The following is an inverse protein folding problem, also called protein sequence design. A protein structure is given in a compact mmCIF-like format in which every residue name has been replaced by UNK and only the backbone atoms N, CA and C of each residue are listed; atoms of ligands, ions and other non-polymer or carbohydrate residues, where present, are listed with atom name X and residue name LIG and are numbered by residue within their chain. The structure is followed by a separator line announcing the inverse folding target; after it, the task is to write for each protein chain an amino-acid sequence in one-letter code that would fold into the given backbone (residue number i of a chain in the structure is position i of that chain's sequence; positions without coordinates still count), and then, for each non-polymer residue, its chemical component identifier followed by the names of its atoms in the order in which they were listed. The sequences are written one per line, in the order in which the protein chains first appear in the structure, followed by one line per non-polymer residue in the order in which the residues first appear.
data_IF_551111793258
#
_entry.id   IF_551111793258
#
_cell.length_a   1.000
_cell.length_b   1.000
_cell.length_c   1.000
_cell.angle_alpha   90.00
_cell.angle_beta   90.00
_cell.angle_gamma   90.00
#
_symmetry.space_group_name_H-M   'P 1'
#
loop_
_entity.id
_entity.type
_entity.pdbx_description
1 polymer ?
#
# COMPACT_ATOMS: atom_id res chain seq x y z
N UNK A 1 11.93 -66.41 37.45
CA UNK A 1 11.23 -65.19 36.96
C UNK A 1 11.92 -64.27 36.80
N UNK A 2 12.05 -63.38 35.91
CA UNK A 2 13.12 -61.48 35.27
C UNK A 2 11.59 -60.89 34.75
N UNK A 3 11.25 -59.70 35.46
CA UNK A 3 10.26 -59.53 35.23
C UNK A 3 10.96 -58.12 33.77
N UNK A 4 10.60 -58.24 32.50
CA UNK A 4 11.34 -57.49 31.59
C UNK A 4 10.91 -55.89 32.12
N UNK A 5 11.95 -55.18 32.04
CA UNK A 5 11.56 -53.62 32.54
C UNK A 5 11.54 -52.94 30.74
N UNK A 6 9.90 -52.32 30.03
CA UNK A 6 10.18 -52.55 29.13
C UNK A 6 10.11 -50.41 29.13
N UNK A 7 11.01 -49.83 28.50
CA UNK A 7 11.86 -48.56 28.66
C UNK A 7 10.97 -47.75 27.53
N UNK A 8 9.41 -47.32 27.97
CA UNK A 8 8.72 -46.40 27.23
C UNK A 8 9.70 -44.89 26.99
N UNK A 9 10.49 -44.75 25.72
CA UNK A 9 10.84 -43.38 25.42
C UNK A 9 9.98 -42.51 24.60
N UNK A 10 9.80 -41.38 25.54
CA UNK A 10 8.59 -40.73 25.04
C UNK A 10 9.57 -39.95 24.23
N UNK A 11 9.37 -39.93 22.82
CA UNK A 11 10.15 -38.85 21.79
C UNK A 11 8.38 -37.23 22.17
N UNK A 12 9.45 -36.76 22.91
CA UNK A 12 9.12 -35.48 22.88
C UNK A 12 9.21 -34.56 21.13
N UNK A 13 8.19 -34.42 20.36
CA UNK A 13 7.83 -33.93 19.20
C UNK A 13 8.32 -32.45 19.68
N UNK A 14 9.63 -31.38 19.56
CA UNK A 14 9.84 -30.18 19.88
C UNK A 14 8.66 -29.48 18.29
N UNK A 15 7.76 -29.33 18.38
CA UNK A 15 7.30 -28.22 17.40
C UNK A 15 7.71 -27.47 17.45
N UNK A 16 9.27 -26.61 16.79
CA UNK A 16 9.58 -25.42 16.47
C UNK A 16 8.04 -24.89 15.30
N UNK A 17 7.62 -24.07 16.62
CA UNK A 17 6.90 -22.94 15.71
C UNK A 17 7.85 -22.10 14.75
N UNK A 18 8.03 -22.40 13.71
CA UNK A 18 8.60 -21.19 12.52
C UNK A 18 7.43 -19.99 12.69
N UNK A 19 7.92 -19.22 13.38
CA UNK A 19 7.07 -17.99 12.92
C UNK A 19 7.47 -17.45 11.59
N UNK A 20 7.07 -18.07 10.76
CA UNK A 20 6.99 -17.31 9.48
C UNK A 20 6.44 -16.08 9.76
N UNK A 21 7.12 -15.35 9.73
CA UNK A 21 6.61 -14.06 9.56
C UNK A 21 6.76 -13.54 8.16
N UNK A 22 5.75 -13.41 7.63
CA UNK A 22 5.56 -13.47 6.07
C UNK A 22 6.56 -11.52 5.76
N UNK A 23 7.25 -12.31 5.31
CA UNK A 23 8.21 -10.78 4.45
C UNK A 23 7.44 -10.06 3.94
N UNK A 24 7.38 -8.99 4.97
CA UNK A 24 6.31 -7.95 4.21
C UNK A 24 7.04 -7.28 3.62
N UNK A 25 6.65 -7.59 2.06
CA UNK A 25 7.07 -7.11 0.94
C UNK A 25 7.49 -5.57 0.68
N UNK A 26 8.57 -4.98 0.80
CA UNK A 26 8.85 -3.29 1.24
C UNK A 26 8.88 -2.85 -0.51
N UNK A 27 7.45 -2.69 -0.43
CA UNK A 27 6.79 -1.81 -1.77
C UNK A 27 6.84 -0.51 -1.03
N UNK A 28 7.73 -0.33 -0.11
CA UNK A 28 7.85 1.28 -0.04
C UNK A 28 8.78 1.95 -1.53
N UNK A 29 9.94 1.20 -2.10
CA UNK A 29 10.16 1.42 -3.64
C UNK A 29 9.37 1.69 -4.52
N UNK A 30 8.56 1.10 -4.53
CA UNK A 30 7.83 1.15 -6.07
C UNK A 30 6.86 2.15 -5.67
N UNK A 31 6.57 2.26 -4.10
CA UNK A 31 5.21 3.32 -3.43
C UNK A 31 5.72 4.92 -4.24
N UNK A 32 6.93 4.64 -3.85
CA UNK A 32 7.74 6.14 -4.40
C UNK A 32 8.20 6.60 -5.20
N UNK A 33 7.92 5.25 -6.48
CA UNK A 33 8.26 5.73 -7.97
C UNK A 33 6.91 5.99 -8.42
N UNK A 34 5.71 5.45 -7.76
CA UNK A 34 4.33 6.08 -8.18
C UNK A 34 4.41 8.01 -7.58
N UNK A 35 5.01 7.88 -6.38
CA UNK A 35 4.64 9.12 -5.48
C UNK A 35 5.90 10.55 -6.85
N UNK A 36 6.83 9.88 -7.47
CA UNK A 36 7.70 10.93 -8.07
C UNK A 36 7.02 10.79 -9.47
N UNK A 37 6.05 10.09 -10.35
CA UNK A 37 5.01 10.02 -11.51
C UNK A 37 4.16 10.99 -11.14
N UNK A 38 3.18 10.91 -9.87
CA UNK A 38 2.29 11.54 -9.75
C UNK A 38 2.51 12.89 -9.59
N UNK A 39 3.78 13.24 -8.77
CA UNK A 39 4.25 15.18 -8.78
C UNK A 39 4.83 15.22 -10.27
N UNK A 40 5.58 14.57 -11.08
CA UNK A 40 5.66 14.87 -12.22
C UNK A 40 4.73 15.44 -13.35
N UNK A 41 3.27 14.50 -13.01
CA UNK A 41 2.54 14.70 -13.60
C UNK A 41 1.42 15.92 -13.05
N UNK A 42 1.63 16.39 -11.78
CA UNK A 42 1.00 17.73 -11.28
C UNK A 42 1.22 18.62 -12.00
N UNK A 43 2.61 18.74 -12.48
CA UNK A 43 3.17 19.54 -13.14
C UNK A 43 2.40 19.74 -14.30
N UNK A 44 2.07 19.11 -14.92
CA UNK A 44 1.51 19.54 -16.49
C UNK A 44 0.50 20.65 -15.89
N UNK A 45 0.13 21.34 -17.33
CA UNK A 45 -1.20 22.35 -17.16
C UNK A 45 -2.42 21.89 -17.63
N UNK A 46 -2.97 20.38 -17.41
CA UNK A 46 -4.19 20.19 -17.80
C UNK A 46 -4.62 19.96 -16.59
N UNK A 47 -5.73 20.64 -16.00
CA UNK A 47 -6.13 20.50 -14.72
C UNK A 47 -7.13 19.21 -14.25
N UNK A 48 -7.53 18.49 -15.08
CA UNK A 48 -7.77 17.14 -14.73
C UNK A 48 -6.54 16.09 -14.42
N UNK A 49 -5.51 16.44 -15.04
CA UNK A 49 -4.57 14.92 -15.01
C UNK A 49 -4.02 16.23 -13.83
N UNK A 50 -4.31 17.00 -13.34
CA UNK A 50 -3.39 17.83 -11.96
C UNK A 50 -4.24 16.95 -10.57
N UNK A 51 -5.52 16.61 -10.37
CA UNK A 51 -6.56 16.82 -9.77
C UNK A 51 -6.11 15.36 -9.71
N UNK A 52 -5.90 14.05 -10.56
CA UNK A 52 -5.86 13.03 -10.56
C UNK A 52 -4.34 12.69 -9.78
N UNK A 53 -3.40 13.29 -10.14
CA UNK A 53 -2.16 13.31 -9.78
C UNK A 53 -2.13 13.66 -8.06
N UNK A 54 -3.18 14.82 -7.82
CA UNK A 54 -3.00 15.39 -6.40
C UNK A 54 -3.47 14.05 -5.79
N UNK A 55 -4.98 13.25 -6.24
CA UNK A 55 -5.34 12.50 -5.18
C UNK A 55 -4.09 11.11 -4.87
N UNK A 56 -3.56 11.07 -6.22
CA UNK A 56 -2.82 9.92 -5.89
C UNK A 56 -1.86 10.15 -5.58
N UNK A 57 -1.43 11.07 -5.27
CA UNK A 57 0.21 11.79 -4.73
C UNK A 57 -0.17 11.82 -3.31
N UNK A 58 -1.08 12.26 -3.31
CA UNK A 58 -1.95 12.46 -1.41
C UNK A 58 -1.26 10.27 -1.06
N UNK A 59 -2.51 9.80 -1.46
CA UNK A 59 -2.31 8.04 -1.53
C UNK A 59 -0.95 7.66 -1.40
N UNK A 60 0.07 7.56 -2.14
CA UNK A 60 1.71 7.52 -2.44
C UNK A 60 2.37 7.84 -0.99
N UNK A 61 2.30 9.14 -1.42
CA UNK A 61 2.73 10.23 -0.24
C UNK A 61 2.94 9.73 1.21
N UNK A 62 1.37 9.38 1.44
CA UNK A 62 0.81 8.66 3.12
C UNK A 62 1.84 7.10 3.17
N UNK A 63 1.67 6.18 2.01
CA UNK A 63 2.46 4.83 2.20
C UNK A 63 3.90 4.92 2.40
N UNK A 64 4.19 5.82 1.70
CA UNK A 64 5.52 6.25 1.77
C UNK A 64 6.43 6.74 3.05
N UNK A 65 5.79 7.63 3.81
CA UNK A 65 5.48 8.33 4.98
C UNK A 65 5.35 7.46 5.78
N UNK A 66 4.21 6.09 5.90
CA UNK A 66 4.34 4.97 6.63
C UNK A 66 5.44 4.62 6.78
N UNK A 67 6.10 3.81 6.00
CA UNK A 67 6.69 2.86 5.78
C UNK A 67 8.55 4.16 6.13
N UNK A 68 8.80 4.94 5.62
CA UNK A 68 9.91 5.60 6.24
C UNK A 68 9.84 7.14 6.60
N UNK A 69 9.25 6.82 7.64
CA UNK A 69 8.94 8.45 8.33
C UNK A 69 10.29 9.27 8.14
N UNK A 70 11.40 8.64 8.46
CA UNK A 70 12.73 9.51 8.36
C UNK A 70 13.26 10.42 6.89
N UNK A 71 12.26 9.81 5.97
CA UNK A 71 13.16 9.53 4.39
C UNK A 71 12.87 11.34 3.91
N UNK A 72 13.80 11.77 3.35
CA UNK A 72 14.00 13.16 2.78
C UNK A 72 13.37 13.02 1.41
N UNK A 73 12.23 13.15 1.21
CA UNK A 73 10.75 12.83 0.56
C UNK A 73 11.34 13.82 -0.88
N UNK A 74 11.79 14.89 -0.65
CA UNK A 74 12.49 15.90 -2.13
C UNK A 74 13.41 15.16 -2.84
N UNK A 75 14.36 14.45 -2.18
CA UNK A 75 15.58 14.06 -2.88
C UNK A 75 15.33 12.63 -3.50
N UNK A 76 14.61 11.74 -1.98
CA UNK A 76 14.05 10.40 -2.87
C UNK A 76 13.07 10.24 -3.76
N UNK A 77 12.23 11.39 -4.06
CA UNK A 77 11.27 11.10 -5.94
C UNK A 77 12.22 11.50 -6.66
N UNK A 78 13.12 12.62 -6.30
CA UNK A 78 13.87 13.31 -7.60
C UNK A 78 14.85 12.38 -8.15
N UNK A 79 15.39 11.44 -7.17
CA UNK A 79 16.16 10.31 -7.12
C UNK A 79 15.48 8.98 -7.89
N UNK A 80 14.63 8.73 -7.42
CA UNK A 80 13.32 7.49 -8.12
C UNK A 80 13.11 8.42 -9.23
N UNK A 81 12.61 9.25 -9.82
CA UNK A 81 12.19 9.88 -11.09
C UNK A 81 13.32 10.11 -12.17
N UNK A 82 14.70 10.20 -11.34
CA UNK A 82 16.00 10.13 -12.31
C UNK A 82 16.64 9.02 -12.76
N UNK A 83 16.13 7.87 -12.18
CA UNK A 83 16.43 6.90 -12.69
C UNK A 83 15.40 5.50 -13.68
N UNK A 84 14.19 6.35 -13.79
CA UNK A 84 13.54 5.49 -14.70
C UNK A 84 13.74 6.34 -16.37
N UNK A 85 13.84 4.71 -17.09
CA UNK A 85 13.82 5.38 -18.34
C UNK A 85 12.52 5.63 -18.82
N UNK A 86 11.93 6.27 -19.83
CA UNK A 86 11.06 6.44 -20.83
C UNK A 86 10.09 5.55 -20.64
N UNK A 87 10.44 4.18 -20.81
CA UNK A 87 9.75 2.89 -20.86
C UNK A 87 9.20 2.30 -19.36
N UNK A 88 10.24 2.53 -18.50
CA UNK A 88 9.85 2.65 -16.94
C UNK A 88 9.17 3.38 -16.46
N UNK A 89 9.00 4.42 -17.11
CA UNK A 89 7.91 5.65 -16.74
C UNK A 89 6.54 5.34 -17.04
N UNK A 90 6.62 4.84 -18.39
CA UNK A 90 5.30 4.53 -19.09
C UNK A 90 4.74 3.33 -18.39
N UNK A 91 5.27 2.07 -18.07
CA UNK A 91 5.08 1.13 -17.17
C UNK A 91 4.51 1.40 -15.79
N UNK A 92 5.31 1.67 -15.39
CA UNK A 92 5.11 2.25 -13.97
C UNK A 92 4.20 2.75 -13.60
N UNK A 93 3.82 3.92 -14.81
CA UNK A 93 2.66 4.83 -14.92
C UNK A 93 1.21 3.95 -14.48
N UNK A 94 0.69 2.74 -15.81
CA UNK A 94 0.24 1.84 -15.74
C UNK A 94 0.01 1.14 -14.70
N UNK A 95 0.95 1.00 -13.62
CA UNK A 95 0.85 -0.23 -12.76
C UNK A 95 0.10 1.23 -11.25
N UNK A 96 0.36 2.17 -11.35
CA UNK A 96 0.30 3.35 -10.38
C UNK A 96 -0.96 3.46 -10.50
N UNK A 97 -1.72 3.24 -11.81
CA UNK A 97 -3.19 3.94 -12.34
C UNK A 97 -4.26 2.37 -11.86
N UNK A 98 -3.26 1.68 -12.14
CA UNK A 98 -4.17 0.29 -12.00
C UNK A 98 -4.78 -0.04 -10.15
N UNK A 99 -3.37 0.34 -9.70
CA UNK A 99 -3.12 0.44 -7.99
C UNK A 99 -4.40 1.80 -7.37
N UNK A 100 -4.48 2.68 -8.13
CA UNK A 100 -5.47 3.33 -7.65
C UNK A 100 -7.34 3.49 -8.09
N UNK A 101 -7.19 2.91 -9.14
CA UNK A 101 -8.62 2.15 -9.68
C UNK A 101 -9.10 1.01 -8.51
N UNK A 102 -7.87 0.05 -8.41
CA UNK A 102 -8.53 -1.29 -7.55
C UNK A 102 -8.77 -0.82 -5.64
N UNK A 103 -8.65 0.61 -5.53
CA UNK A 103 -8.21 1.28 -4.55
C UNK A 103 -9.77 2.33 -4.23
N UNK A 104 -10.01 3.09 -5.54
CA UNK A 104 -10.90 2.82 -6.12
C UNK A 104 -12.37 2.43 -5.99
N UNK A 105 -12.46 0.82 -6.51
CA UNK A 105 -13.46 -0.18 -6.33
C UNK A 105 -13.58 -0.41 -4.50
N UNK A 106 -12.39 -0.39 -3.79
CA UNK A 106 -12.53 -0.82 -2.39
C UNK A 106 -13.36 0.60 -1.96
N UNK A 107 -13.27 1.85 -2.26
CA UNK A 107 -13.98 2.93 -1.53
C UNK A 107 -15.76 3.04 -1.80
N UNK A 108 -15.69 2.90 -2.98
CA UNK A 108 -17.01 2.17 -3.57
C UNK A 108 -18.19 0.96 -2.64
N UNK A 109 -17.10 -0.24 -1.94
CA UNK A 109 -17.54 -0.82 -2.21
C UNK A 109 -18.23 -0.50 -0.39
N UNK A 110 -17.05 0.35 0.56
CA UNK A 110 -17.22 0.73 1.79
C UNK A 110 -18.20 2.04 1.73
N UNK A 111 -18.69 2.61 0.61
CA UNK A 111 -19.63 3.55 0.53
C UNK A 111 -21.11 3.02 0.74
N UNK A 112 -21.08 1.69 -0.25
CA UNK A 112 -22.04 0.63 -0.47
C UNK A 112 -22.82 0.30 1.23
N UNK A 113 -21.70 -0.16 2.28
CA UNK A 113 -22.04 -0.48 3.19
C UNK A 113 -22.66 0.20 4.24
N UNK A 114 -22.52 1.86 4.03
CA UNK A 114 -22.41 2.62 4.60
C UNK A 114 -23.74 2.83 5.34
N UNK A 115 -24.22 3.45 6.12
CA UNK A 115 -26.47 4.03 6.52
C UNK A 115 -26.26 4.90 5.61
N UNK A 116 -27.56 5.42 4.96
CA UNK A 116 -27.89 6.33 4.27
C UNK A 116 -27.80 7.20 5.44
N UNK A 117 -27.23 8.52 4.98
CA UNK A 117 -27.55 9.82 5.74
C UNK A 117 -28.73 9.87 6.17
N UNK A 118 -29.46 10.04 7.49
CA UNK A 118 -30.81 10.50 8.03
C UNK A 118 -31.04 11.82 7.74
N UNK A 119 -32.30 11.93 7.01
CA UNK A 119 -32.95 13.13 6.92
C UNK A 119 -32.37 14.14 7.89
N UNK A 120 -32.01 15.21 7.88
CA UNK A 120 -32.22 16.49 8.96
C UNK A 120 -33.78 17.12 9.23
N UNK A 121 -33.89 17.17 10.46
CA UNK A 121 -35.28 17.24 10.83
C UNK A 121 -35.58 18.36 10.18
N UNK A 122 -36.59 18.91 9.44
CA UNK A 122 -37.33 19.88 8.66
C UNK A 122 -37.45 20.64 9.70
N UNK A 123 -36.86 22.01 10.19
CA UNK A 123 -36.69 22.87 11.26
C UNK A 123 -38.49 23.21 11.71
N UNK A 124 -38.82 23.05 12.57
CA UNK A 124 -40.38 23.62 12.82
C UNK A 124 -40.58 24.88 12.25
N UNK A 125 -41.57 25.00 11.79
CA UNK A 125 -42.32 26.33 11.58
C UNK A 125 -42.23 27.37 12.45
#
# INVERSE_FOLDING_TARGET
MRPSLALFLLSAIVVTANDAKAEEVDDSAADLRCLSIMAKINQLPDARHQLESLIGGYYYLGRVTAAKPDLDLPSATAEAFGRMSAADFLTETGRCEKEMQNRGKSMSGIAAAMPKPQATPKPAP
#
